data_IF_531370387294
#
_entry.id   IF_531370387294
#
_cell.length_a   1.000
_cell.length_b   1.000
_cell.length_c   1.000
_cell.angle_alpha   90.00
_cell.angle_beta   90.00
_cell.angle_gamma   90.00
#
_symmetry.space_group_name_H-M   'P 1'
#
loop_
_entity.id
_entity.type
_entity.pdbx_description
1 polymer ?
#
# COMPACT_ATOMS: atom_id res chain seq x y z
N UNK A 1 15.33 4.98 23.20
CA UNK A 1 16.60 3.87 22.20
C UNK A 1 15.72 2.85 22.67
N UNK A 2 15.23 2.01 21.12
CA UNK A 2 13.79 1.03 21.42
C UNK A 2 14.42 0.19 21.74
N UNK A 3 13.54 -0.91 22.72
CA UNK A 3 13.90 -2.78 22.64
C UNK A 3 14.43 -2.90 21.07
N UNK A 4 15.86 -4.25 21.93
CA UNK A 4 16.15 -5.06 20.67
C UNK A 4 14.71 -6.02 19.64
N UNK A 5 14.71 -6.22 18.89
CA UNK A 5 13.57 -7.05 18.36
C UNK A 5 14.18 -8.08 17.20
N UNK A 6 13.61 -9.26 17.22
CA UNK A 6 13.85 -9.70 15.73
C UNK A 6 12.66 -10.16 14.85
N UNK A 7 11.50 -9.81 15.45
CA UNK A 7 10.20 -9.31 14.13
C UNK A 7 9.57 -8.30 15.08
N UNK A 8 7.98 -8.50 14.38
CA UNK A 8 7.71 -7.03 14.69
C UNK A 8 6.83 -7.66 15.88
N UNK A 9 6.18 -8.70 16.39
CA UNK A 9 5.28 -9.14 17.89
C UNK A 9 6.49 -8.52 18.96
N UNK A 10 7.42 -8.10 18.88
CA UNK A 10 8.42 -8.44 19.61
C UNK A 10 8.42 -6.72 20.14
N UNK A 11 8.03 -5.90 19.02
CA UNK A 11 8.13 -4.42 19.23
C UNK A 11 6.56 -3.85 20.03
N UNK A 12 6.41 -2.77 20.51
CA UNK A 12 5.78 -1.95 21.59
C UNK A 12 4.85 -1.95 20.25
N UNK A 13 3.45 -1.09 20.56
CA UNK A 13 2.83 -0.40 19.51
C UNK A 13 2.79 0.59 19.01
N UNK A 14 2.97 0.91 18.02
CA UNK A 14 3.11 2.47 17.36
C UNK A 14 4.75 2.26 16.98
N UNK A 15 5.47 0.66 17.34
CA UNK A 15 6.47 0.78 16.56
C UNK A 15 6.79 -0.52 15.61
N UNK A 16 7.51 -0.47 14.46
CA UNK A 16 7.87 -1.98 13.92
C UNK A 16 8.95 -2.47 14.04
N UNK A 17 9.97 -4.01 13.66
CA UNK A 17 10.94 -4.26 14.05
C UNK A 17 11.68 -3.97 12.93
N UNK A 18 13.06 -2.89 12.82
CA UNK A 18 13.86 -2.79 11.54
C UNK A 18 15.18 -3.86 11.75
N UNK A 19 14.52 -5.03 11.69
CA UNK A 19 15.15 -6.71 11.11
C UNK A 19 17.07 -6.53 11.14
N UNK A 20 17.13 -5.11 10.43
CA UNK A 20 18.68 -5.14 10.00
C UNK A 20 19.52 -4.60 11.20
N UNK A 21 19.05 -3.62 11.99
CA UNK A 21 19.08 -3.30 13.18
C UNK A 21 18.83 -4.03 14.00
N UNK A 22 17.89 -4.59 14.44
CA UNK A 22 17.77 -5.23 14.97
C UNK A 22 16.76 -4.44 16.65
N UNK A 23 16.00 -3.30 16.01
CA UNK A 23 15.18 -2.03 16.59
C UNK A 23 13.66 -2.04 16.45
N UNK A 24 13.09 -1.75 17.41
CA UNK A 24 12.08 -1.36 17.11
C UNK A 24 12.06 0.60 16.94
N UNK A 25 11.22 0.66 15.55
CA UNK A 25 11.31 2.07 15.09
C UNK A 25 10.23 2.35 15.09
N UNK A 26 9.92 4.08 15.12
CA UNK A 26 8.43 4.02 15.21
C UNK A 26 7.65 4.09 13.88
N UNK A 27 6.34 3.64 13.32
CA UNK A 27 6.13 3.98 12.41
C UNK A 27 6.06 5.29 11.52
N UNK A 28 6.36 5.77 10.58
CA UNK A 28 6.51 7.22 10.11
C UNK A 28 7.50 8.06 10.68
N UNK A 29 8.71 7.18 11.21
CA UNK A 29 9.88 8.18 11.25
C UNK A 29 11.34 8.01 10.49
N UNK A 30 11.09 7.51 9.64
CA UNK A 30 12.62 7.33 8.61
C UNK A 30 12.45 8.23 7.95
N UNK A 31 13.03 9.56 7.34
CA UNK A 31 13.22 10.56 6.88
C UNK A 31 13.06 9.44 5.29
N UNK A 32 12.93 10.63 4.35
CA UNK A 32 13.40 10.28 2.88
C UNK A 32 14.75 9.80 2.67
N UNK A 33 15.28 9.37 1.84
CA UNK A 33 16.59 8.87 1.29
C UNK A 33 17.21 7.53 2.80
N UNK A 34 16.49 7.46 3.95
CA UNK A 34 16.57 6.49 4.96
C UNK A 34 16.38 5.53 4.35
N UNK A 35 17.68 4.55 4.41
CA UNK A 35 17.59 2.88 3.99
C UNK A 35 17.01 2.32 4.37
N UNK A 36 16.02 1.72 4.04
CA UNK A 36 15.15 -0.17 4.62
C UNK A 36 15.57 -0.98 4.00
N UNK A 37 15.19 -2.52 4.30
CA UNK A 37 15.21 -3.59 4.02
C UNK A 37 14.11 -4.37 3.00
N UNK A 38 12.87 -4.00 3.54
CA UNK A 38 11.94 -4.16 2.99
C UNK A 38 11.16 -2.92 2.08
N UNK A 39 10.72 -3.58 0.93
CA UNK A 39 9.53 -2.42 0.49
C UNK A 39 8.44 -2.99 -0.35
N UNK A 40 7.97 -4.03 0.04
CA UNK A 40 6.26 -4.78 -0.09
C UNK A 40 5.72 -3.69 -1.03
N UNK A 41 5.61 -4.04 -2.67
CA UNK A 41 4.69 -3.34 -3.32
C UNK A 41 5.19 -1.54 -3.18
N UNK A 42 6.13 -1.22 -2.89
CA UNK A 42 6.66 0.36 -2.92
C UNK A 42 6.17 0.86 -1.47
N UNK A 43 5.41 0.04 -0.28
CA UNK A 43 4.91 0.55 0.57
C UNK A 43 6.04 -0.15 2.08
N UNK A 44 6.40 1.03 2.42
CA UNK A 44 7.23 0.63 4.21
C UNK A 44 6.85 1.67 5.37
N UNK A 45 6.06 1.23 6.48
CA UNK A 45 4.99 1.64 7.23
C UNK A 45 6.43 2.35 8.05
N UNK A 46 7.43 2.20 8.26
CA UNK A 46 8.64 2.82 8.91
C UNK A 46 8.79 4.61 8.48
N UNK A 47 8.81 4.08 6.59
CA UNK A 47 8.96 5.59 6.64
C UNK A 47 8.04 6.65 6.59
N UNK A 48 8.02 7.93 6.56
CA UNK A 48 7.70 8.88 7.19
C UNK A 48 6.22 9.36 6.33
N UNK A 49 6.36 8.89 4.86
CA UNK A 49 4.68 8.82 3.86
C UNK A 49 4.36 7.17 3.92
N UNK A 50 4.87 6.46 4.79
CA UNK A 50 4.70 4.88 4.27
C UNK A 50 4.97 4.57 2.88
N UNK A 51 5.95 5.06 2.09
CA UNK A 51 6.50 4.94 0.80
C UNK A 51 7.77 4.57 0.93
N UNK A 52 8.50 3.64 0.02
CA UNK A 52 9.82 3.29 -0.49
C UNK A 52 10.06 2.95 -1.93
N UNK A 53 11.01 2.63 -1.95
CA UNK A 53 11.52 2.68 -3.56
C UNK A 53 13.11 2.33 -3.33
N UNK A 54 13.55 1.36 -4.73
CA UNK A 54 14.46 0.71 -4.39
C UNK A 54 15.32 1.03 -5.83
N UNK A 55 16.70 1.50 -5.81
CA UNK A 55 17.52 1.69 -6.74
C UNK A 55 17.70 0.78 -7.80
N UNK A 56 17.21 0.94 -9.15
CA UNK A 56 16.95 -0.38 -10.47
C UNK A 56 18.50 -1.08 -10.41
N UNK A 57 19.09 0.02 -9.57
CA UNK A 57 20.77 -1.27 -9.84
C UNK A 57 21.22 -2.28 -8.63
N UNK A 58 20.30 -2.32 -7.80
CA UNK A 58 20.77 -3.11 -6.07
C UNK A 58 19.08 -3.79 -5.82
N UNK A 59 19.03 -5.04 -6.14
CA UNK A 59 17.17 -5.32 -5.45
C UNK A 59 17.06 -4.95 -4.43
N UNK A 60 18.53 -5.28 -3.92
CA UNK A 60 18.48 -5.28 -2.32
C UNK A 60 18.37 -4.23 -1.24
N UNK A 61 18.70 -2.40 -1.62
CA UNK A 61 18.43 -1.49 -1.50
C UNK A 61 17.65 -0.84 -1.70
N UNK A 62 16.46 -0.70 -0.85
CA UNK A 62 15.37 0.09 -0.90
C UNK A 62 15.70 1.61 0.31
N UNK A 63 14.96 2.20 0.02
CA UNK A 63 15.00 3.64 0.62
C UNK A 63 13.52 4.47 0.91
N UNK A 64 13.36 4.96 1.71
CA UNK A 64 12.55 5.79 2.40
C UNK A 64 11.95 6.62 1.20
N UNK A 65 11.18 7.06 0.18
CA UNK A 65 10.89 8.26 -0.85
C UNK A 65 9.79 8.60 -0.63
N UNK A 66 9.51 9.66 -1.23
CA UNK A 66 8.41 10.03 -1.57
C UNK A 66 6.96 9.72 -2.40
N UNK A 67 5.99 9.50 -1.82
CA UNK A 67 5.20 9.26 -2.76
C UNK A 67 5.55 9.68 -4.42
N UNK A 68 4.73 9.16 -5.22
CA UNK A 68 4.41 9.73 -6.78
C UNK A 68 3.37 9.34 -7.30
N UNK A 69 2.86 10.31 -7.70
CA UNK A 69 1.40 10.13 -8.16
C UNK A 69 1.07 9.80 -10.00
N UNK A 70 0.04 9.39 -9.92
CA UNK A 70 -0.32 9.68 -11.83
C UNK A 70 0.27 11.13 -12.36
N UNK A 71 0.54 11.17 -13.39
CA UNK A 71 0.95 12.19 -14.33
C UNK A 71 -0.50 12.85 -14.45
N UNK A 72 -1.75 12.28 -14.72
CA UNK A 72 -3.04 12.67 -15.63
C UNK A 72 -3.66 12.51 -14.49
N UNK A 73 -4.90 13.47 -14.23
CA UNK A 73 -5.96 13.53 -13.70
C UNK A 73 -6.77 11.45 -13.10
N UNK A 74 -7.41 11.27 -11.73
CA UNK A 74 -7.54 10.40 -11.28
C UNK A 74 -8.93 10.09 -11.67
N UNK A 75 -9.71 9.38 -11.87
CA UNK A 75 -8.78 7.90 -12.11
C UNK A 75 -8.17 7.93 -13.44
N UNK A 76 -6.97 7.90 -14.15
CA UNK A 76 -6.32 7.98 -15.54
C UNK A 76 -7.03 6.76 -16.48
N UNK A 77 -7.42 6.99 -17.43
CA UNK A 77 -8.00 6.32 -18.29
C UNK A 77 -6.49 6.30 -19.28
N UNK A 78 -5.95 5.05 -20.30
CA UNK A 78 -5.59 4.59 -21.35
C UNK A 78 -5.70 3.97 -22.40
N UNK A 79 -4.67 4.11 -23.63
CA UNK A 79 -5.45 3.35 -24.76
C UNK A 79 -4.51 2.24 -24.88
N UNK A 80 -5.09 1.36 -25.42
CA UNK A 80 -4.11 -0.16 -25.21
C UNK A 80 -3.96 -0.09 -26.82
N UNK A 81 -2.91 -0.14 -26.84
CA UNK A 81 -1.63 0.29 -28.26
C UNK A 81 -0.64 -0.58 -28.37
N UNK A 82 0.28 -0.95 -29.05
CA UNK A 82 1.14 -1.88 -29.40
C UNK A 82 2.49 -0.98 -28.60
N UNK A 83 2.06 0.24 -28.19
CA UNK A 83 3.37 0.88 -27.21
C UNK A 83 3.37 0.86 -26.35
N UNK A 84 1.90 1.11 -25.64
CA UNK A 84 1.05 1.31 -24.39
C UNK A 84 1.75 -0.45 -23.73
N UNK A 85 1.62 -1.50 -24.28
CA UNK A 85 2.13 -2.91 -23.56
C UNK A 85 3.66 -2.81 -24.05
N UNK A 86 4.23 -1.86 -24.96
CA UNK A 86 5.98 -2.41 -24.35
C UNK A 86 6.66 -1.06 -23.89
N UNK A 87 5.90 -0.44 -23.30
CA UNK A 87 6.55 0.94 -22.87
C UNK A 87 5.80 1.72 -21.51
N UNK A 88 4.31 0.72 -21.21
CA UNK A 88 3.81 1.26 -20.25
C UNK A 88 3.16 2.82 -21.01
N UNK A 89 1.90 3.12 -20.82
CA UNK A 89 1.40 4.06 -21.02
C UNK A 89 0.45 4.92 -20.12
N UNK A 90 0.63 4.33 -18.76
CA UNK A 90 0.03 5.22 -17.27
C UNK A 90 1.49 5.57 -16.54
N UNK A 91 2.04 7.04 -17.17
CA UNK A 91 2.98 7.36 -16.83
C UNK A 91 2.89 8.30 -14.90
N UNK A 92 3.48 8.21 -14.44
CA UNK A 92 3.27 8.92 -12.96
C UNK A 92 3.73 10.43 -13.55
N UNK A 93 3.92 11.36 -12.28
CA UNK A 93 4.64 12.45 -12.58
C UNK A 93 6.25 12.40 -12.77
N UNK A 94 6.90 13.42 -12.82
CA UNK A 94 8.76 13.11 -12.67
C UNK A 94 9.29 12.49 -11.07
N UNK A 95 9.73 11.90 -11.20
CA UNK A 95 10.37 10.86 -10.00
C UNK A 95 11.63 11.22 -9.32
N UNK A 96 11.85 12.17 -8.88
CA UNK A 96 13.22 12.32 -8.17
C UNK A 96 14.63 11.34 -7.99
N UNK A 97 13.87 10.39 -7.07
CA UNK A 97 14.39 9.89 -6.90
C UNK A 97 14.74 8.36 -7.94
N UNK A 98 14.47 8.42 -9.20
CA UNK A 98 14.70 7.45 -9.86
C UNK A 98 14.89 8.47 -11.38
N UNK A 99 15.27 9.99 -11.51
CA UNK A 99 15.28 10.90 -12.26
C UNK A 99 14.63 10.21 -13.52
N UNK A 100 13.21 10.14 -13.39
CA UNK A 100 12.31 9.59 -14.71
C UNK A 100 10.53 9.35 -14.39
N UNK A 101 9.74 9.42 -15.25
CA UNK A 101 9.00 9.30 -15.17
C UNK A 101 8.78 7.40 -14.87
N UNK A 102 7.97 6.97 -13.61
CA UNK A 102 7.80 5.71 -13.83
C UNK A 102 6.10 4.88 -14.64
N UNK A 103 6.73 4.28 -15.32
CA UNK A 103 5.65 4.01 -15.97
C UNK A 103 5.25 2.89 -15.84
N UNK A 104 3.79 2.19 -16.00
CA UNK A 104 2.80 1.19 -15.52
C UNK A 104 1.98 0.91 -16.97
N UNK A 105 1.63 0.12 -16.98
CA UNK A 105 0.91 -1.10 -17.96
C UNK A 105 -0.42 -0.59 -18.06
N UNK A 106 -1.17 -0.21 -18.87
CA UNK A 106 -2.64 -0.45 -18.62
C UNK A 106 -3.73 -1.42 -18.70
N UNK A 107 -4.68 -1.74 -17.64
CA UNK A 107 -5.39 -2.43 -17.39
C UNK A 107 -6.99 -2.51 -18.64
N UNK A 108 -6.96 -3.74 -18.77
CA UNK A 108 -7.81 -3.98 -19.71
C UNK A 108 -9.46 -3.66 -19.27
N UNK A 109 -10.30 -3.04 -19.51
CA UNK A 109 -11.88 -3.48 -18.41
C UNK A 109 -12.55 -4.20 -19.75
N UNK A 110 -13.35 -5.00 -18.99
CA UNK A 110 -14.11 -6.48 -19.21
C UNK A 110 -15.13 -5.74 -20.46
N UNK A 111 -15.16 -4.86 -20.71
CA UNK A 111 -16.50 -4.60 -21.80
C UNK A 111 -15.03 -3.75 -23.13
N UNK A 112 -15.62 -4.28 -24.32
CA UNK A 112 -15.09 -4.35 -25.41
C UNK A 112 -14.43 -3.00 -25.73
N UNK A 113 -14.10 -2.29 -25.03
CA UNK A 113 -13.31 -0.83 -25.56
C UNK A 113 -11.52 -1.21 -25.46
N UNK A 114 -11.28 -0.31 -26.79
CA UNK A 114 -10.00 0.19 -26.79
C UNK A 114 -9.26 0.56 -25.76
N UNK A 115 -9.99 1.08 -24.33
CA UNK A 115 -9.51 1.99 -23.51
C UNK A 115 -9.80 0.93 -21.98
N UNK A 116 -8.27 1.23 -21.70
CA UNK A 116 -8.48 0.72 -20.19
C UNK A 116 -8.05 1.76 -19.04
N UNK A 117 -7.30 1.38 -17.98
CA UNK A 117 -7.39 2.04 -16.65
C UNK A 117 -5.66 1.70 -16.24
N UNK A 118 -5.27 2.65 -15.97
CA UNK A 118 -3.79 3.06 -15.21
C UNK A 118 -4.03 2.46 -13.39
N UNK A 119 -3.44 1.51 -13.63
CA UNK A 119 -3.28 1.71 -11.95
C UNK A 119 -2.95 3.08 -10.83
N UNK A 120 -3.41 2.30 -10.14
CA UNK A 120 -3.00 3.42 -8.75
C UNK A 120 -1.39 3.06 -8.86
N UNK A 121 -0.30 4.36 -8.71
CA UNK A 121 0.77 4.83 -8.28
C UNK A 121 0.50 5.26 -6.64
N UNK A 122 1.88 5.54 -6.06
CA UNK A 122 1.57 5.25 -4.60
C UNK A 122 0.97 6.58 -4.14
N UNK A 123 1.46 7.86 -4.85
CA UNK A 123 0.85 8.55 -4.37
C UNK A 123 -0.58 8.97 -4.60
N UNK A 124 -1.56 8.52 -5.30
CA UNK A 124 -2.76 8.92 -5.80
C UNK A 124 -3.61 8.38 -4.41
N UNK A 125 -4.69 9.46 -4.75
CA UNK A 125 -5.37 9.56 -3.35
C UNK A 125 -5.72 8.37 -2.60
N UNK A 126 -6.41 7.52 -3.40
CA UNK A 126 -6.55 6.01 -2.68
C UNK A 126 -5.50 5.37 -2.06
N UNK A 127 -4.43 4.92 -2.65
CA UNK A 127 -3.74 4.58 -2.35
C UNK A 127 -3.00 5.33 -1.20
N UNK A 128 -2.75 6.20 -1.06
CA UNK A 128 -2.65 7.30 0.01
C UNK A 128 -3.13 7.20 1.01
N UNK A 129 -4.70 7.44 0.98
CA UNK A 129 -5.33 7.14 2.00
C UNK A 129 -5.29 5.69 2.53
N UNK A 130 -5.13 4.82 1.94
CA UNK A 130 -4.84 3.30 2.53
C UNK A 130 -3.74 3.19 3.03
N UNK A 131 -2.52 3.54 2.74
CA UNK A 131 -1.32 3.58 3.76
C UNK A 131 -1.84 4.45 5.10
N UNK A 132 -2.52 5.83 4.89
CA UNK A 132 -2.65 6.47 6.30
C UNK A 132 -3.31 5.63 6.97
N UNK A 133 -4.40 5.31 6.49
CA UNK A 133 -5.76 3.94 7.26
C UNK A 133 -4.66 3.20 8.07
N UNK A 134 -3.79 2.37 7.33
CA UNK A 134 -3.27 1.47 8.16
C UNK A 134 -1.88 2.27 9.33
N UNK A 135 -1.84 3.14 8.49
CA UNK A 135 -0.40 3.44 9.80
C UNK A 135 -0.99 4.07 10.86
N UNK A 136 -2.48 5.01 10.84
CA UNK A 136 -3.03 5.33 12.13
C UNK A 136 -3.90 3.84 13.10
N UNK A 137 -3.98 3.10 12.14
CA UNK A 137 -4.40 1.67 12.82
C UNK A 137 -3.63 1.49 13.72
N UNK A 138 -2.04 1.51 13.01
CA UNK A 138 -1.30 1.24 14.03
C UNK A 138 -0.31 1.79 14.99
N UNK A 139 -0.81 3.23 15.17
CA UNK A 139 -0.48 4.02 15.74
C UNK A 139 -1.70 4.72 17.09
N UNK A 140 -2.65 3.41 17.03
CA UNK A 140 -4.03 3.78 17.64
C UNK A 140 -3.86 3.43 18.97
N UNK A 141 -4.49 3.80 20.07
CA UNK A 141 -4.77 3.36 21.38
C UNK A 141 -5.48 2.09 21.59
N UNK A 142 -6.30 1.69 20.49
CA UNK A 142 -7.16 0.53 20.19
C UNK A 142 -6.74 -0.50 19.86
N UNK A 143 -5.42 -0.29 19.12
CA UNK A 143 -4.89 -1.61 18.67
C UNK A 143 -4.19 -2.27 20.03
N UNK A 144 -4.16 -1.77 21.32
CA UNK A 144 -2.87 -2.15 22.43
C UNK A 144 -3.89 -2.52 23.21
N UNK A 145 -5.02 -3.32 22.79
CA UNK A 145 -6.77 -4.03 22.76
C UNK A 145 -6.04 -5.22 22.44
N UNK A 146 -4.66 -5.37 20.98
CA UNK A 146 -4.92 -6.90 19.78
C UNK A 146 -3.57 -7.46 20.94
N UNK A 147 -3.48 -8.44 20.62
CA UNK A 147 -2.37 -9.46 20.98
C UNK A 147 -1.27 -8.94 20.10
N UNK A 148 -0.01 -8.76 20.67
CA UNK A 148 1.37 -7.75 19.34
C UNK A 148 1.24 -8.70 18.36
N UNK A 149 1.16 -10.12 18.48
CA UNK A 149 1.07 -11.08 17.90
C UNK A 149 -0.29 -10.96 16.30
N UNK A 150 -1.22 -10.05 16.80
CA UNK A 150 -2.29 -10.57 15.86
C UNK A 150 -2.52 -8.93 15.54
N UNK A 151 -1.82 -7.97 15.92
CA UNK A 151 -1.90 -6.30 15.64
C UNK A 151 -2.23 -5.75 13.56
N UNK A 152 -1.77 -7.12 13.15
CA UNK A 152 -1.64 -7.08 11.17
C UNK A 152 -3.03 -7.95 11.18
N UNK A 153 -4.05 -8.60 11.96
CA UNK A 153 -4.91 -9.09 11.76
C UNK A 153 -5.98 -8.26 11.62
N UNK A 154 -6.84 -8.19 10.87
CA UNK A 154 -8.10 -6.98 10.53
C UNK A 154 -9.20 -7.43 11.66
N UNK A 155 -9.23 -8.77 11.65
CA UNK A 155 -10.19 -8.98 12.88
C UNK A 155 -9.97 -8.67 14.45
N UNK A 156 -8.98 -8.20 14.66
CA UNK A 156 -8.63 -7.18 16.23
C UNK A 156 -8.63 -5.51 15.40
N UNK A 157 -8.20 -5.07 14.47
CA UNK A 157 -9.00 -4.18 14.11
C UNK A 157 -10.63 -3.58 14.30
N UNK A 158 -11.61 -5.14 13.55
CA UNK A 158 -12.87 -4.89 13.73
C UNK A 158 -13.19 -4.81 15.13
N UNK A 159 -12.59 -6.05 15.98
CA UNK A 159 -13.22 -5.88 17.31
C UNK A 159 -13.08 -4.82 18.41
N UNK A 160 -11.99 -3.79 17.74
CA UNK A 160 -11.52 -2.72 18.53
C UNK A 160 -11.38 -1.03 18.20
N UNK A 161 -12.13 -0.99 16.90
CA UNK A 161 -12.12 0.19 16.14
C UNK A 161 -13.48 0.16 16.58
N UNK A 162 -14.22 1.42 16.31
CA UNK A 162 -16.00 2.09 15.73
C UNK A 162 -16.12 1.87 14.96
N UNK A 163 -17.02 1.31 14.45
CA UNK A 163 -18.08 0.71 13.19
C UNK A 163 -17.55 1.56 11.96
N UNK A 164 -17.33 3.33 12.27
CA UNK A 164 -17.12 3.87 11.14
C UNK A 164 -15.53 3.73 10.86
N UNK A 165 -14.72 4.13 11.81
CA UNK A 165 -13.34 4.00 11.71
C UNK A 165 -12.94 2.16 11.49
N UNK A 166 -13.59 0.71 11.34
CA UNK A 166 -13.17 -0.02 10.91
C UNK A 166 -13.58 0.49 9.08
N UNK A 167 -15.00 0.90 9.11
CA UNK A 167 -15.19 0.52 7.19
C UNK A 167 -14.49 1.48 6.91
N UNK A 168 -14.03 3.04 7.35
CA UNK A 168 -13.23 3.70 6.66
C UNK A 168 -11.24 2.52 6.04
N UNK A 169 -11.58 2.05 7.22
CA UNK A 169 -10.04 1.58 6.90
C UNK A 169 -10.23 0.25 6.31
N UNK A 170 -11.17 -0.38 6.04
CA UNK A 170 -11.60 -2.10 5.17
C UNK A 170 -11.95 -0.82 3.72
N UNK A 171 -12.33 -0.65 3.64
CA UNK A 171 -13.58 0.19 2.39
C UNK A 171 -11.75 0.99 1.78
N UNK A 172 -10.50 1.39 2.58
CA UNK A 172 -10.08 2.44 1.68
C UNK A 172 -9.02 1.07 1.36
N UNK A 173 -8.48 0.24 2.21
CA UNK A 173 -7.65 -1.20 1.61
C UNK A 173 -8.04 -2.39 0.74
N UNK A 174 -9.53 -2.46 0.63
CA UNK A 174 -10.67 -3.51 -0.48
C UNK A 174 -10.67 -2.55 -1.81
N UNK A 175 -10.72 -0.99 -1.60
CA UNK A 175 -10.65 -0.13 -3.39
C UNK A 175 -9.03 -0.24 -3.93
N UNK A 176 -8.47 -0.19 -2.91
CA UNK A 176 -6.45 -0.61 -3.49
C UNK A 176 -6.35 -1.80 -3.76
N UNK A 177 -6.58 -2.80 -3.56
CA UNK A 177 -6.70 -4.18 -3.16
C UNK A 177 -7.42 -4.79 -4.71
N UNK A 178 -8.35 -4.36 -4.94
CA UNK A 178 -9.61 -4.81 -5.93
C UNK A 178 -9.30 -3.38 -7.40
N UNK A 179 -8.30 -2.23 -7.36
CA UNK A 179 -8.27 -1.62 -8.09
C UNK A 179 -7.26 -2.05 -9.09
N UNK A 180 -7.10 -1.81 -10.58
CA UNK A 180 -8.40 -1.11 -11.01
C UNK A 180 -10.13 -2.30 -11.70
N UNK A 181 -10.22 -2.97 -10.88
CA UNK A 181 -11.01 -3.93 -11.37
C UNK A 181 -12.42 -3.72 -10.66
N UNK A 182 -12.61 -2.71 -9.54
CA UNK A 182 -13.25 -2.31 -9.06
C UNK A 182 -14.26 -1.48 -9.96
N UNK A 183 -13.61 -0.41 -11.03
CA UNK A 183 -13.98 0.40 -12.28
C UNK A 183 -14.22 -0.26 -13.09
N UNK A 184 -14.57 -2.02 -13.43
CA UNK A 184 -14.47 -2.35 -14.57
C UNK A 184 -15.41 -3.41 -14.64
N UNK A 185 -16.18 -3.97 -13.54
CA UNK A 185 -16.95 -4.73 -12.92
C UNK A 185 -18.36 -4.01 -12.63
N UNK A 186 -19.31 -4.35 -13.21
CA UNK A 186 -21.28 -4.32 -12.78
C UNK A 186 -21.06 -4.13 -10.91
N UNK A 187 -22.19 -3.88 -10.46
CA UNK A 187 -22.28 -3.49 -8.97
C UNK A 187 -22.61 -4.83 -8.22
N UNK A 188 -23.05 -5.83 -9.33
CA UNK A 188 -23.18 -7.04 -9.29
C UNK A 188 -22.51 -7.84 -8.73
N UNK A 189 -21.51 -7.73 -9.66
CA UNK A 189 -19.81 -8.39 -9.45
C UNK A 189 -18.94 -7.80 -8.15
N UNK A 190 -19.20 -6.51 -7.53
CA UNK A 190 -18.46 -6.63 -6.69
C UNK A 190 -19.35 -6.60 -5.50
N UNK A 191 -20.44 -6.39 -5.54
CA UNK A 191 -21.55 -7.41 -4.07
C UNK A 191 -21.18 -8.49 -3.69
N UNK A 192 -20.50 -9.48 -5.18
CA UNK A 192 -20.32 -10.64 -4.68
C UNK A 192 -19.12 -11.15 -4.52
N UNK A 193 -18.15 -10.34 -4.75
CA UNK A 193 -16.52 -10.48 -4.50
C UNK A 193 -16.85 -10.22 -2.74
N UNK A 194 -17.30 -8.96 -2.39
CA UNK A 194 -17.81 -7.97 -0.88
C UNK A 194 -17.92 -9.65 0.23
N UNK A 195 -18.78 -10.13 -0.08
CA UNK A 195 -19.61 -10.60 0.74
C UNK A 195 -18.87 -11.67 1.25
N UNK A 196 -17.57 -12.31 0.60
CA UNK A 196 -16.50 -13.41 1.14
C UNK A 196 -15.08 -12.75 1.67
N UNK A 197 -14.91 -11.31 1.55
CA UNK A 197 -13.79 -10.60 1.91
C UNK A 197 -13.33 -10.72 3.12
N UNK A 198 -13.73 -11.45 4.19
CA UNK A 198 -12.83 -11.48 5.42
C UNK A 198 -11.70 -12.05 5.89
N UNK A 199 -11.91 -13.30 4.59
CA UNK A 199 -10.64 -14.31 5.14
C UNK A 199 -9.50 -14.10 3.97
N UNK A 200 -9.64 -13.19 2.73
CA UNK A 200 -8.34 -13.03 1.99
C UNK A 200 -8.14 -11.68 2.17
N UNK A 201 -9.07 -10.86 2.98
CA UNK A 201 -7.80 -9.64 2.86
C UNK A 201 -6.61 -9.78 4.26
N UNK A 202 -6.96 -10.91 5.44
CA UNK A 202 -5.95 -10.88 6.10
C UNK A 202 -4.61 -11.23 4.92
N UNK A 203 -4.25 -12.52 4.36
CA UNK A 203 -3.53 -12.41 3.44
C UNK A 203 -2.90 -11.74 2.86
N UNK A 204 -3.31 -10.63 2.34
CA UNK A 204 -3.19 -9.43 2.05
C UNK A 204 -2.25 -8.74 2.48
N UNK A 205 -2.86 -8.19 3.88
CA UNK A 205 -2.04 -7.92 4.66
C UNK A 205 -0.90 -8.25 4.98
N UNK A 206 -0.52 -9.69 5.31
CA UNK A 206 0.41 -10.49 5.57
C UNK A 206 1.39 -10.25 4.26
N UNK A 207 1.16 -10.24 3.04
CA UNK A 207 1.70 -9.95 1.47
C UNK A 207 2.34 -8.32 1.82
N UNK A 208 1.70 -7.08 2.33
CA UNK A 208 1.93 -6.20 2.30
C UNK A 208 2.55 -5.51 3.31
N UNK A 209 3.13 -6.18 4.30
CA UNK A 209 3.40 -6.27 5.58
C UNK A 209 4.45 -7.31 6.11
N UNK A 210 4.71 -8.03 5.36
CA UNK A 210 5.44 -8.92 5.52
C UNK A 210 6.17 -9.04 3.91
#
# INVERSE_FOLDING_TARGET
>A
MGSSCENDAECQYGTLCMTEIQRCVPIGSLEVGTRVYECSYGINLLCQYGTCASLLTDEDYFFCNKPVKSKSEFPETCSIDSNCQKYGCCLSEYDDFYERFLPHNCFCQHHETETGVCPLFQGDEPMQLAIQQVMNWHKSKEIQNCNSSRREDLICAKEMLDDNAYQKLINSLSYVKFYPVNLSFDECVLNALTTNMLGEMSDYLERYIN
#
